data_IF_855613349482
#
_entry.id   IF_855613349482
#
_cell.length_a   1.000
_cell.length_b   1.000
_cell.length_c   1.000
_cell.angle_alpha   90.00
_cell.angle_beta   90.00
_cell.angle_gamma   90.00
#
_symmetry.space_group_name_H-M   'P 1'
#
loop_
_entity.id
_entity.type
_entity.pdbx_description
1 polymer ?
#
# COMPACT_ATOMS: atom_id res chain seq x y z
N UNK A 1 8.83 -12.56 0.03
CA UNK A 1 7.71 -12.00 1.04
C UNK A 1 7.74 -10.45 1.09
N UNK A 2 6.35 -9.57 0.75
CA UNK A 2 6.62 -8.02 0.64
C UNK A 2 6.02 -7.38 2.15
N UNK A 3 6.17 -6.16 2.25
CA UNK A 3 5.55 -5.53 3.63
C UNK A 3 5.19 -4.26 3.33
N UNK A 4 4.53 -3.71 3.66
CA UNK A 4 3.79 -1.81 3.45
C UNK A 4 3.60 -1.70 4.58
N UNK A 5 3.97 0.08 5.12
CA UNK A 5 3.49 0.60 5.84
C UNK A 5 3.03 2.07 5.41
N UNK A 6 1.99 2.59 5.83
CA UNK A 6 1.25 4.09 5.79
C UNK A 6 1.95 4.91 6.63
N UNK A 7 2.38 5.75 6.77
CA UNK A 7 2.62 6.87 7.56
C UNK A 7 2.00 8.43 6.84
N UNK A 8 1.60 9.26 8.09
CA UNK A 8 1.18 10.36 7.82
C UNK A 8 1.56 11.29 9.90
N UNK A 9 2.12 12.27 9.35
CA UNK A 9 2.75 13.16 10.30
C UNK A 9 3.27 12.47 11.47
N UNK A 10 4.32 11.49 11.18
CA UNK A 10 4.96 10.85 12.08
C UNK A 10 3.98 9.39 12.82
N UNK A 11 2.91 9.67 12.41
CA UNK A 11 1.86 8.16 13.02
C UNK A 11 2.01 6.95 11.94
N UNK A 12 2.14 5.81 12.49
CA UNK A 12 1.44 5.13 11.74
C UNK A 12 0.56 4.75 11.62
N UNK A 13 -0.55 4.46 10.25
CA UNK A 13 -1.75 4.82 10.29
C UNK A 13 -1.82 3.55 9.63
N UNK A 14 -1.34 2.73 9.08
CA UNK A 14 -1.51 1.24 8.70
C UNK A 14 -0.37 0.55 8.40
N UNK A 15 -0.50 -0.66 8.43
CA UNK A 15 0.46 -2.05 8.09
C UNK A 15 -0.24 -2.97 7.48
N UNK A 16 0.74 -3.76 6.52
CA UNK A 16 0.25 -4.99 5.54
C UNK A 16 1.69 -6.07 5.27
N UNK A 17 1.28 -7.16 4.93
CA UNK A 17 2.15 -7.73 4.25
C UNK A 17 1.59 -8.54 3.42
N UNK A 18 2.13 -9.32 1.96
CA UNK A 18 1.44 -10.02 1.77
C UNK A 18 1.98 -11.99 2.35
N UNK A 19 0.60 -12.59 3.00
CA UNK A 19 0.65 -13.77 3.38
C UNK A 19 0.86 -14.85 2.75
N UNK A 20 -0.33 -14.69 1.24
CA UNK A 20 -0.34 -15.77 0.66
C UNK A 20 -0.34 -15.51 -0.64
N UNK A 21 0.19 -16.43 -2.03
CA UNK A 21 -0.13 -16.34 -2.92
C UNK A 21 -1.60 -16.31 -3.83
N UNK A 22 -1.89 -15.22 -4.45
CA UNK A 22 -3.57 -15.41 -4.89
C UNK A 22 -4.75 -14.43 -4.22
N UNK A 23 -3.85 -13.71 -2.30
CA UNK A 23 -4.77 -12.89 -1.53
C UNK A 23 -4.08 -11.18 -1.99
N UNK A 24 -4.79 -10.47 -1.10
CA UNK A 24 -4.14 -9.05 -1.14
C UNK A 24 -2.58 -8.92 -1.30
N UNK A 25 -2.12 -7.74 -1.79
CA UNK A 25 -0.63 -7.44 -1.45
C UNK A 25 -0.54 -6.70 -0.11
N UNK A 26 0.32 -6.69 0.49
CA UNK A 26 0.90 -5.57 1.02
C UNK A 26 0.18 -4.30 1.36
N UNK A 27 0.29 -3.68 0.02
CA UNK A 27 -0.38 -2.13 -0.02
C UNK A 27 -1.73 -2.58 -0.11
N UNK A 28 -2.27 -3.10 -0.18
CA UNK A 28 -3.35 -3.35 -0.26
C UNK A 28 -3.80 -3.05 1.23
N UNK A 29 -4.00 -4.04 1.98
CA UNK A 29 -3.28 -4.45 3.74
C UNK A 29 -3.18 -3.31 4.37
N UNK A 30 -2.23 -2.22 3.99
CA UNK A 30 -1.69 -1.06 4.37
C UNK A 30 -2.91 -0.09 4.27
N UNK A 31 -2.88 -0.14 2.88
CA UNK A 31 -4.16 1.13 3.11
C UNK A 31 -5.52 0.98 3.43
N UNK A 32 -5.94 -0.06 3.50
CA UNK A 32 -7.60 -0.10 4.12
C UNK A 32 -7.35 -0.30 5.57
N UNK A 33 -5.97 -0.44 6.13
CA UNK A 33 -5.61 -0.54 8.07
C UNK A 33 -5.98 1.24 8.18
N UNK A 34 -5.19 2.37 6.90
CA UNK A 34 -4.85 3.24 6.89
C UNK A 34 -6.32 4.25 6.89
N UNK A 35 -7.17 3.62 6.21
CA UNK A 35 -9.04 3.78 5.73
C UNK A 35 -8.53 5.76 5.72
N UNK A 36 -9.76 6.28 5.94
CA UNK A 36 -10.18 7.95 5.42
C UNK A 36 -8.48 8.93 5.80
N UNK A 37 -7.70 8.24 6.34
CA UNK A 37 -6.34 8.94 6.54
C UNK A 37 -5.21 8.68 5.86
N UNK A 38 -5.34 8.02 4.97
CA UNK A 38 -4.39 7.44 3.72
C UNK A 38 -3.99 8.96 2.72
N UNK A 39 -4.81 9.72 2.84
CA UNK A 39 -4.90 10.83 1.61
C UNK A 39 -3.92 11.63 2.31
N UNK A 40 -2.88 11.77 1.72
CA UNK A 40 -1.43 12.86 1.90
C UNK A 40 -0.51 12.52 2.63
N UNK A 41 -1.14 10.65 2.82
CA UNK A 41 0.21 10.00 3.83
C UNK A 41 1.63 9.79 2.46
N UNK A 42 2.36 8.53 3.27
CA UNK A 42 3.49 8.38 2.56
C UNK A 42 3.37 7.05 3.06
N UNK A 43 3.89 5.76 2.09
CA UNK A 43 3.74 4.33 2.04
C UNK A 43 5.42 4.22 1.78
N UNK A 44 5.73 3.02 2.97
CA UNK A 44 7.22 2.47 2.30
C UNK A 44 6.27 0.78 2.42
N UNK A 45 7.05 0.76 1.01
CA UNK A 45 6.72 -1.38 0.69
C UNK A 45 8.30 -1.72 0.54
N UNK A 46 8.59 -3.00 0.82
CA UNK A 46 9.84 -3.82 0.37
C UNK A 46 10.23 -3.91 -1.05
N UNK A 47 9.27 -3.39 -2.18
CA UNK A 47 9.09 -4.00 -3.19
C UNK A 47 8.46 -2.92 -4.28
N UNK A 48 8.75 -2.91 -5.16
CA UNK A 48 8.43 -2.07 -6.42
C UNK A 48 6.81 -2.21 -6.37
N UNK A 49 5.70 -1.82 -6.33
CA UNK A 49 4.37 -1.91 -6.20
C UNK A 49 4.01 -2.37 -8.03
N UNK A 50 3.14 -3.40 -8.00
CA UNK A 50 3.02 -4.08 -8.89
C UNK A 50 2.12 -3.00 -9.83
N UNK A 51 2.31 -3.54 -11.50
CA UNK A 51 1.88 -2.16 -12.61
C UNK A 51 0.85 -2.87 -13.38
N UNK A 52 0.63 -4.53 -13.58
CA UNK A 52 0.11 -5.24 -14.73
C UNK A 52 -0.92 -5.65 -13.67
N UNK A 53 -2.22 -5.35 -15.01
CA UNK A 53 -3.69 -6.18 -14.78
C UNK A 53 -3.64 -7.59 -14.49
N UNK A 54 -3.54 -7.89 -13.43
CA UNK A 54 -3.49 -9.34 -13.60
C UNK A 54 -5.25 -9.83 -12.83
N UNK A 55 -4.94 -10.83 -11.75
CA UNK A 55 -6.47 -11.43 -10.77
C UNK A 55 -7.07 -10.48 -10.25
N UNK A 56 -6.22 -9.48 -9.67
CA UNK A 56 -6.53 -8.26 -8.80
C UNK A 56 -6.24 -6.86 -9.71
N UNK A 57 -6.92 -5.34 -9.82
CA UNK A 57 -5.74 -4.09 -10.11
C UNK A 57 -4.83 -4.30 -9.35
N UNK A 58 -3.68 -3.87 -10.21
CA UNK A 58 -2.29 -3.45 -9.52
C UNK A 58 -2.33 -2.10 -8.50
N UNK A 59 -1.45 -2.46 -7.64
CA UNK A 59 -1.06 -1.96 -6.27
C UNK A 59 -0.96 -0.48 -6.58
N UNK A 60 -0.05 -0.57 -8.15
CA UNK A 60 0.37 1.31 -8.61
C UNK A 60 -0.70 2.22 -8.37
N UNK A 61 -2.04 1.36 -8.85
CA UNK A 61 -3.35 2.42 -9.21
C UNK A 61 -3.76 2.38 -8.02
N UNK A 62 -3.74 1.51 -7.05
CA UNK A 62 -4.63 1.77 -5.80
C UNK A 62 -3.53 2.63 -4.94
N UNK A 63 -2.59 2.93 -4.86
CA UNK A 63 -1.88 4.31 -4.59
C UNK A 63 -1.92 5.16 -4.97
N UNK A 64 -2.05 5.48 -6.22
CA UNK A 64 -2.80 6.40 -6.60
C UNK A 64 -4.08 7.05 -6.60
N UNK A 65 -4.65 6.02 -6.33
CA UNK A 65 -6.18 6.57 -6.37
C UNK A 65 -6.65 6.32 -4.76
N UNK A 66 -5.63 6.37 -4.12
CA UNK A 66 -5.49 6.70 -2.52
C UNK A 66 -5.13 7.87 -1.86
N UNK A 67 -4.77 8.73 -3.00
CA UNK A 67 -4.23 9.89 -3.05
C UNK A 67 -2.87 10.19 -1.67
N UNK A 68 -1.99 8.87 -1.77
CA UNK A 68 -0.33 8.98 -1.30
C UNK A 68 0.18 10.04 -2.05
N UNK A 69 1.03 10.67 -1.49
CA UNK A 69 2.12 11.39 -2.12
C UNK A 69 3.08 11.40 -1.82
N UNK A 70 4.07 10.07 -1.09
CA UNK A 70 4.79 9.61 -1.70
C UNK A 70 5.71 8.41 -1.57
N UNK A 71 6.01 7.22 -2.02
CA UNK A 71 6.32 6.38 -2.11
C UNK A 71 8.11 6.22 -2.19
N UNK A 72 8.28 5.44 -0.83
CA UNK A 72 9.93 4.73 -0.66
C UNK A 72 9.76 3.53 -0.65
N UNK A 73 11.11 2.95 -1.73
CA UNK A 73 11.18 1.80 -1.97
C UNK A 73 12.27 0.92 -1.64
#
# INVERSE_FOLDING_TARGET
>A
QVGAVVVKNGEILGMGAHLKAGTPHAEVHAIAAAGDKVKGADIYVTLEPCSHFGRTPPCADLIINSGINRVFI
#
